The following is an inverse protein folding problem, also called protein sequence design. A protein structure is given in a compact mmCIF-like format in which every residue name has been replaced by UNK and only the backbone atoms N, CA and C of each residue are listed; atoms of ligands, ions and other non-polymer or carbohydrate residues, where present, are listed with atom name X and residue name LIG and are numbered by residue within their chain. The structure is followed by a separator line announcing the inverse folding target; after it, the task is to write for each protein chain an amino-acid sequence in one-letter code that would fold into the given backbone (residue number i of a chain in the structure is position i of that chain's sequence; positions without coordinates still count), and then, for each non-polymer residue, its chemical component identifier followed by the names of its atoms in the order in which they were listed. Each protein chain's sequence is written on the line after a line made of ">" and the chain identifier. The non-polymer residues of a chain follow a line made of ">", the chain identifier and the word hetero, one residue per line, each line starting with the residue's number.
data_IF_058331264188
#
_entry.id   IF_058331264188
#
_cell.length_a   1.000
_cell.length_b   1.000
_cell.length_c   1.000
_cell.angle_alpha   90.00
_cell.angle_beta   90.00
_cell.angle_gamma   90.00
#
_symmetry.space_group_name_H-M   'P 1'
#
loop_
_entity.id
_entity.type
_entity.pdbx_description
1 polymer ?
#
# COMPACT_ATOMS: atom_id res chain seq x y z
N UNK A 1 3.93 14.23 -16.26
CA UNK A 1 3.08 13.88 -14.78
C UNK A 1 2.11 13.16 -14.97
N UNK A 2 0.91 13.71 -15.62
CA UNK A 2 -0.12 12.74 -15.34
C UNK A 2 -0.10 11.21 -16.06
N UNK A 3 0.20 11.62 -16.84
CA UNK A 3 0.35 10.19 -17.96
C UNK A 3 1.37 8.95 -17.07
N UNK A 4 2.35 9.72 -16.20
CA UNK A 4 3.34 8.25 -15.30
C UNK A 4 2.02 8.30 -14.33
N UNK A 5 1.57 9.35 -13.43
CA UNK A 5 0.77 8.44 -12.65
C UNK A 5 -0.72 7.59 -12.93
N UNK A 6 -0.89 7.93 -14.14
CA UNK A 6 -1.99 6.70 -14.58
C UNK A 6 -1.60 5.47 -14.69
N UNK A 7 -0.35 5.69 -15.56
CA UNK A 7 0.18 3.63 -15.80
C UNK A 7 0.46 3.35 -15.05
N UNK A 8 1.57 3.59 -13.45
CA UNK A 8 2.05 3.42 -12.36
C UNK A 8 0.58 2.81 -11.64
N UNK A 9 -0.45 3.84 -11.77
CA UNK A 9 -1.59 3.61 -10.89
C UNK A 9 -2.43 2.40 -11.15
N UNK A 10 -2.14 2.18 -12.76
CA UNK A 10 -2.68 0.91 -13.40
C UNK A 10 -2.13 0.04 -13.13
N UNK A 11 -0.48 0.00 -13.03
CA UNK A 11 0.30 -1.17 -12.64
C UNK A 11 0.22 -1.32 -11.31
N UNK A 12 -0.25 -0.49 -10.35
CA UNK A 12 -0.24 -0.96 -8.87
C UNK A 12 -0.34 -2.13 -8.30
N UNK A 13 0.02 -2.99 -7.29
CA UNK A 13 -0.14 -4.23 -6.47
C UNK A 13 -1.48 -4.49 -6.60
N UNK A 14 -2.16 -3.45 -6.06
CA UNK A 14 -3.41 -3.71 -5.71
C UNK A 14 -4.14 -4.18 -6.77
N UNK A 15 -4.11 -3.26 -7.88
CA UNK A 15 -4.50 -3.69 -9.10
C UNK A 15 -4.15 -5.47 -10.24
N UNK A 16 -3.35 -5.02 -10.27
CA UNK A 16 -2.15 -6.46 -10.44
C UNK A 16 -3.26 -7.70 -10.17
N UNK A 17 -3.39 -7.87 -8.24
CA UNK A 17 -3.80 -8.57 -7.48
C UNK A 17 -4.81 -9.19 -7.83
N UNK A 18 -5.75 -7.96 -7.91
CA UNK A 18 -7.57 -8.17 -8.35
C UNK A 18 -7.94 -8.86 -9.74
N UNK A 19 -6.57 -8.28 -10.84
CA UNK A 19 -6.83 -9.16 -12.05
C UNK A 19 -6.51 -10.47 -12.49
N UNK A 20 -5.51 -10.46 -12.01
CA UNK A 20 -5.17 -11.94 -11.10
C UNK A 20 -6.04 -13.46 -10.78
N UNK A 21 -7.24 -12.33 -9.98
CA UNK A 21 -7.92 -13.40 -9.32
C UNK A 21 -9.51 -13.03 -10.43
N UNK A 22 -9.42 -12.25 -11.32
CA UNK A 22 -11.02 -11.71 -12.41
C UNK A 22 -10.28 -11.45 -13.63
N UNK A 23 -9.72 -12.35 -14.04
CA UNK A 23 -8.98 -11.74 -15.14
C UNK A 23 -9.91 -11.24 -16.75
N UNK A 24 -11.24 -11.41 -16.79
CA UNK A 24 -12.19 -10.81 -17.52
C UNK A 24 -12.53 -9.40 -17.14
N UNK A 25 -12.10 -8.89 -16.19
CA UNK A 25 -12.63 -7.62 -16.08
C UNK A 25 -11.64 -6.03 -15.90
N UNK A 26 -9.90 -6.67 -16.09
CA UNK A 26 -9.22 -5.22 -15.79
C UNK A 26 -9.43 -4.21 -16.27
N UNK A 27 -9.09 -4.43 -17.64
CA UNK A 27 -9.03 -2.79 -18.46
C UNK A 27 -10.26 -2.28 -18.08
N UNK A 28 -11.39 -2.50 -18.11
CA UNK A 28 -12.76 -1.97 -18.34
C UNK A 28 -12.72 -1.47 -16.75
N UNK A 29 -12.24 -2.37 -15.75
CA UNK A 29 -12.34 -1.91 -14.42
C UNK A 29 -12.01 -1.20 -13.95
N UNK A 30 -10.44 -0.51 -14.07
CA UNK A 30 -9.58 0.98 -12.97
C UNK A 30 -10.41 1.42 -13.94
N UNK A 31 -10.51 1.72 -15.29
CA UNK A 31 -10.84 2.98 -16.20
C UNK A 31 -12.05 3.67 -15.37
N UNK A 32 -13.21 2.53 -15.68
CA UNK A 32 -14.80 2.89 -15.07
C UNK A 32 -14.23 3.23 -13.68
N UNK A 33 -13.42 2.98 -12.52
CA UNK A 33 -13.07 3.45 -11.49
C UNK A 33 -12.77 4.30 -11.42
N UNK A 34 -12.25 5.10 -11.96
CA UNK A 34 -11.96 6.40 -12.53
C UNK A 34 -12.52 7.68 -12.94
N UNK A 35 -12.77 6.64 -13.95
CA UNK A 35 -14.43 7.72 -14.50
C UNK A 35 -15.29 8.04 -13.42
N UNK A 36 -15.38 7.03 -12.47
CA UNK A 36 -16.43 7.39 -11.13
C UNK A 36 -16.25 8.14 -10.14
N UNK A 37 -14.74 8.08 -10.22
CA UNK A 37 -14.05 8.71 -8.83
C UNK A 37 -13.48 10.47 -9.56
N UNK A 38 -13.33 10.41 -11.30
CA UNK A 38 -13.09 11.85 -11.07
C UNK A 38 -14.30 12.75 -10.67
N UNK A 39 -15.92 12.23 -11.46
CA UNK A 39 -17.28 12.55 -11.23
C UNK A 39 -17.71 13.22 -9.47
N UNK A 40 -16.67 11.94 -9.27
CA UNK A 40 -17.17 12.38 -7.69
C UNK A 40 -16.80 13.15 -6.91
N UNK A 41 -15.15 13.57 -7.17
CA UNK A 41 -14.65 14.24 -6.89
C UNK A 41 -14.41 15.74 -7.51
N UNK A 42 -14.90 16.24 -8.58
CA UNK A 42 -15.58 17.05 -9.50
C UNK A 42 -16.73 17.63 -8.35
N UNK A 43 -17.71 16.89 -7.60
CA UNK A 43 -18.78 16.89 -7.36
C UNK A 43 -18.73 17.79 -5.80
N UNK A 44 -17.50 17.30 -5.21
CA UNK A 44 -17.07 17.42 -4.02
C UNK A 44 -16.20 18.60 -3.92
N UNK A 45 -15.22 18.96 -4.72
CA UNK A 45 -13.78 19.66 -4.49
C UNK A 45 -14.17 20.95 -5.66
N UNK A 46 -14.66 20.56 -6.92
CA UNK A 46 -15.09 21.49 -7.89
C UNK A 46 -15.82 22.68 -7.77
N UNK A 47 -15.97 24.14 -7.79
CA UNK A 47 -17.36 25.08 -7.69
C UNK A 47 -16.96 24.93 -9.73
N UNK A 48 -18.17 24.27 -9.85
CA UNK A 48 -18.55 24.24 -11.29
C UNK A 48 -18.69 25.58 -12.06
N UNK A 49 -19.62 26.75 -11.00
CA UNK A 49 -19.90 28.33 -11.81
C UNK A 49 -18.44 28.97 -11.51
N UNK A 50 -18.34 29.78 -12.15
CA UNK A 50 -17.42 30.46 -12.06
C UNK A 50 -17.74 31.92 -11.37
N UNK A 51 -18.58 32.18 -11.40
CA UNK A 51 -19.00 33.47 -10.98
C UNK A 51 -19.41 33.20 -9.35
N UNK A 52 -19.84 31.72 -8.63
CA UNK A 52 -19.94 31.50 -7.13
C UNK A 52 -18.56 31.60 -6.68
N UNK A 53 -17.25 30.80 -7.64
CA UNK A 53 -15.63 30.65 -7.56
C UNK A 53 -15.11 31.68 -6.92
N UNK A 54 -15.71 32.95 -8.23
CA UNK A 54 -15.09 34.11 -7.54
C UNK A 54 -15.78 34.95 -6.35
N UNK A 55 -17.15 34.60 -6.10
CA UNK A 55 -17.62 35.09 -5.15
C UNK A 55 -17.06 34.62 -4.08
N UNK A 56 -16.41 33.40 -3.58
CA UNK A 56 -15.90 32.78 -2.01
C UNK A 56 -14.62 33.30 -2.23
N UNK A 57 -13.66 33.36 -3.43
CA UNK A 57 -12.53 33.93 -3.63
C UNK A 57 -12.68 35.13 -2.64
N UNK A 58 -13.48 35.91 -2.73
CA UNK A 58 -13.61 37.60 -2.93
C UNK A 58 -13.59 37.37 -0.96
N UNK A 59 -14.77 36.58 -0.84
CA UNK A 59 -15.62 35.86 0.33
C UNK A 59 -14.12 35.94 1.59
N UNK A 60 -12.95 35.55 0.72
CA UNK A 60 -11.86 34.79 1.95
C UNK A 60 -10.90 35.68 1.56
N UNK A 61 -10.44 36.44 1.19
CA UNK A 61 -9.73 38.21 0.93
C UNK A 61 -8.57 37.46 0.13
N UNK A 62 -9.12 36.55 -0.90
CA UNK A 62 -8.33 36.09 -2.24
C UNK A 62 -8.68 36.62 -3.78
N UNK A 63 -9.53 37.87 -3.75
CA UNK A 63 -9.85 38.91 -4.71
C UNK A 63 -8.94 38.87 -5.87
N UNK A 64 -7.47 38.64 -5.44
CA UNK A 64 -6.33 38.69 -6.67
C UNK A 64 -6.37 37.75 -7.79
N UNK A 65 -6.89 36.95 -6.90
CA UNK A 65 -6.99 35.95 -7.88
C UNK A 65 -8.15 35.65 -8.98
N UNK A 66 -9.09 36.79 -8.80
CA UNK A 66 -10.34 36.26 -9.33
C UNK A 66 -10.29 37.22 -10.89
N UNK A 67 -9.14 37.93 -11.02
CA UNK A 67 -8.25 37.90 -12.74
C UNK A 67 -7.89 37.49 -13.41
N UNK A 68 -7.76 37.17 -14.61
CA UNK A 68 -6.64 36.38 -15.78
C UNK A 68 -5.72 36.86 -15.73
N UNK A 69 -4.55 36.28 -16.19
CA UNK A 69 -4.68 34.56 -16.41
C UNK A 69 -5.26 33.79 -14.90
N UNK A 70 -4.88 34.65 -13.64
CA UNK A 70 -5.05 33.75 -12.15
C UNK A 70 -5.96 32.52 -11.83
N UNK A 71 -7.23 33.21 -12.51
CA UNK A 71 -8.33 32.72 -12.41
C UNK A 71 -8.67 31.30 -13.26
N UNK A 72 -8.26 31.87 -14.55
CA UNK A 72 -8.15 30.39 -15.29
C UNK A 72 -7.26 29.61 -15.28
N UNK A 73 -6.01 29.80 -14.67
CA UNK A 73 -4.58 29.36 -14.17
C UNK A 73 -5.25 28.14 -13.11
N UNK A 74 -6.07 28.70 -11.55
CA UNK A 74 -6.65 28.73 -10.39
C UNK A 74 -7.44 27.13 -10.77
N UNK A 75 -8.57 27.69 -11.81
CA UNK A 75 -9.54 26.63 -12.46
C UNK A 75 -9.14 25.31 -12.70
N UNK A 76 -7.79 25.45 -13.53
CA UNK A 76 -7.29 24.51 -14.30
C UNK A 76 -6.31 23.79 -13.21
N UNK A 77 -5.49 24.11 -12.41
CA UNK A 77 -5.03 23.88 -11.30
C UNK A 77 -5.76 23.09 -10.79
N UNK A 78 -6.76 23.40 -10.28
CA UNK A 78 -8.28 22.24 -9.05
C UNK A 78 -8.56 21.39 -10.15
N UNK A 79 -8.90 21.49 -11.49
CA UNK A 79 -9.32 20.48 -12.78
C UNK A 79 -7.92 19.18 -11.94
N UNK A 80 -6.42 19.90 -12.44
CA UNK A 80 -5.91 18.73 -12.75
C UNK A 80 -5.25 18.24 -11.50
N UNK A 81 -5.43 18.86 -9.87
CA UNK A 81 -5.68 18.14 -8.54
C UNK A 81 -6.78 16.89 -8.49
N UNK A 82 -7.56 17.56 -9.09
CA UNK A 82 -9.04 16.33 -8.89
C UNK A 82 -8.58 15.10 -10.05
N UNK A 83 -8.03 15.07 -10.93
CA UNK A 83 -7.62 14.78 -11.84
C UNK A 83 -6.54 13.36 -10.92
N UNK A 84 -5.64 14.26 -10.62
CA UNK A 84 -4.43 13.32 -10.30
C UNK A 84 -4.79 12.53 -8.79
N UNK A 85 -5.69 12.75 -7.84
CA UNK A 85 -6.15 12.38 -6.96
C UNK A 85 -7.46 11.11 -6.93
N UNK A 86 -8.54 11.44 -8.00
CA UNK A 86 -9.37 10.26 -8.43
C UNK A 86 -8.20 9.19 -9.10
N UNK A 87 -7.86 9.67 -10.20
CA UNK A 87 -6.24 8.35 -10.58
C UNK A 87 -5.48 7.54 -9.63
N UNK A 88 -4.94 8.41 -8.28
CA UNK A 88 -4.39 7.54 -7.29
C UNK A 88 -5.45 7.04 -6.67
N UNK A 89 -6.59 7.93 -6.03
CA UNK A 89 -7.75 6.87 -5.57
C UNK A 89 -8.35 5.58 -5.98
N UNK A 90 -8.16 5.27 -7.57
CA UNK A 90 -8.34 4.19 -7.84
C UNK A 90 -7.71 3.23 -8.18
N UNK A 91 -6.54 3.39 -7.89
CA UNK A 91 -5.29 2.27 -7.94
C UNK A 91 -5.64 1.65 -6.53
N UNK A 92 -6.52 1.99 -5.55
CA UNK A 92 -7.13 1.37 -4.13
C UNK A 92 -8.56 1.15 -4.19
N UNK A 93 -9.06 -0.02 -5.41
CA UNK A 93 -10.43 0.61 -5.40
C UNK A 93 -11.64 -0.40 -4.28
N UNK A 94 -12.59 0.25 -4.04
CA UNK A 94 -13.52 0.09 -3.35
C UNK A 94 -14.07 -1.46 -4.23
N UNK A 95 -13.72 -2.62 -3.49
CA UNK A 95 -14.07 -3.87 -3.76
C UNK A 95 -14.97 -4.56 -3.40
N UNK A 96 -16.17 -5.78 -3.17
CA UNK A 96 -16.90 -6.45 -2.23
C UNK A 96 -16.22 -7.12 -1.61
N UNK A 97 -14.84 -7.84 -2.57
CA UNK A 97 -14.24 -9.46 -2.39
C UNK A 97 -12.98 -8.97 -1.64
N UNK A 98 -12.52 -7.76 -2.07
CA UNK A 98 -11.37 -7.23 -1.64
C UNK A 98 -10.90 -6.53 -0.59
N UNK A 99 -9.96 -6.53 -0.01
CA UNK A 99 -9.85 -5.42 1.00
C UNK A 99 -8.77 -5.62 1.83
N UNK A 100 -8.77 -5.18 3.28
CA UNK A 100 -7.51 -5.14 4.14
C UNK A 100 -7.93 -6.52 5.36
N UNK A 101 -7.36 -7.34 4.98
CA UNK A 101 -7.54 -8.90 6.21
C UNK A 101 -6.59 -9.18 6.75
N UNK A 102 -6.95 -9.85 8.02
CA UNK A 102 -5.76 -10.22 8.93
C UNK A 102 -5.57 -11.37 8.15
N UNK A 103 -4.08 -12.24 8.46
CA UNK A 103 -4.28 -13.50 7.76
C UNK A 103 -3.93 -14.93 9.11
N UNK A 104 -4.50 -14.42 10.40
CA UNK A 104 -4.47 -15.19 11.18
C UNK A 104 -6.04 -15.88 11.77
N UNK A 105 -6.58 -17.20 10.92
CA UNK A 105 -8.26 -17.37 10.65
C UNK A 105 -8.42 -17.85 12.44
N UNK A 106 -7.47 -17.52 13.20
CA UNK A 106 -7.81 -18.38 14.65
C UNK A 106 -8.27 -17.85 15.74
N UNK A 107 -8.32 -16.18 15.83
CA UNK A 107 -8.98 -15.40 16.77
C UNK A 107 -10.33 -14.18 16.32
N UNK A 108 -11.34 -14.95 15.76
CA UNK A 108 -12.36 -14.22 14.61
C UNK A 108 -12.93 -13.53 15.33
N UNK A 109 -13.10 -13.41 17.04
CA UNK A 109 -13.93 -12.16 17.35
C UNK A 109 -13.37 -10.97 18.15
N UNK A 110 -12.16 -10.91 18.57
CA UNK A 110 -11.33 -9.96 19.26
C UNK A 110 -10.30 -9.09 17.87
N UNK A 111 -9.49 -9.77 17.32
CA UNK A 111 -9.30 -9.26 16.20
C UNK A 111 -10.05 -8.56 14.74
N UNK A 112 -11.37 -8.99 14.64
CA UNK A 112 -12.46 -8.36 13.58
C UNK A 112 -12.74 -6.98 14.24
N UNK A 113 -12.99 -7.15 15.72
CA UNK A 113 -13.45 -6.17 16.46
C UNK A 113 -12.15 -4.97 16.54
N UNK A 114 -10.90 -4.92 16.09
CA UNK A 114 -9.73 -4.06 16.43
C UNK A 114 -9.23 -3.98 15.15
N UNK A 115 -9.91 -4.39 14.03
CA UNK A 115 -9.59 -3.89 12.42
C UNK A 115 -10.15 -2.50 12.07
N UNK A 116 -9.69 -1.74 11.27
CA UNK A 116 -10.32 -0.81 11.25
C UNK A 116 -11.32 -0.95 9.68
N UNK A 117 -12.89 0.05 9.84
CA UNK A 117 -13.77 0.03 8.53
C UNK A 117 -12.56 -0.44 7.44
N UNK A 118 -13.13 -0.60 6.49
CA UNK A 118 -12.11 -0.86 5.21
C UNK A 118 -11.95 0.34 4.65
N UNK A 119 -13.23 1.49 4.72
CA UNK A 119 -13.06 2.64 3.31
C UNK A 119 -11.93 2.91 4.38
N UNK A 120 -12.02 3.16 5.59
CA UNK A 120 -10.95 3.87 6.50
C UNK A 120 -9.51 3.75 6.07
N UNK A 121 -9.10 2.38 6.08
CA UNK A 121 -8.39 1.86 5.47
C UNK A 121 -8.07 2.25 4.37
N UNK A 122 -8.46 1.71 3.10
CA UNK A 122 -8.34 2.17 1.44
C UNK A 122 -8.11 4.03 1.84
N UNK A 123 -8.83 5.07 2.84
CA UNK A 123 -8.58 6.12 2.69
C UNK A 123 -6.80 6.37 2.92
N UNK A 124 -6.39 6.00 3.77
CA UNK A 124 -5.34 6.06 4.29
C UNK A 124 -4.12 5.73 3.39
N UNK A 125 -4.33 4.44 2.83
CA UNK A 125 -3.73 3.60 1.42
C UNK A 125 -3.33 4.72 0.54
N UNK A 126 -4.61 4.90 0.04
CA UNK A 126 -4.96 5.85 -0.85
C UNK A 126 -3.71 7.04 -0.57
N UNK A 127 -3.62 8.09 0.63
CA UNK A 127 -2.47 8.90 1.12
C UNK A 127 -1.01 8.43 1.06
N UNK A 128 -0.99 6.94 1.51
CA UNK A 128 0.39 6.40 1.08
C UNK A 128 0.79 6.28 -0.27
N UNK A 129 -0.22 5.94 -1.04
CA UNK A 129 -0.23 5.78 -2.70
C UNK A 129 0.30 7.42 -3.29
N UNK A 130 -0.09 8.63 -3.19
CA UNK A 130 -0.09 9.50 -3.48
C UNK A 130 1.02 9.99 -2.98
N UNK A 131 1.94 9.70 -1.70
CA UNK A 131 3.49 10.01 -1.67
C UNK A 131 4.37 9.36 -2.33
N UNK A 132 4.29 8.24 -2.52
CA UNK A 132 4.64 7.20 -3.38
C UNK A 132 5.29 8.13 -4.49
N UNK A 133 4.39 8.89 -5.20
CA UNK A 133 4.68 9.69 -6.05
C UNK A 133 5.52 11.50 -5.68
N UNK A 134 5.95 11.38 -4.74
CA UNK A 134 7.25 12.30 -4.41
C UNK A 134 8.54 11.83 -4.32
N UNK A 135 8.91 10.22 -4.37
CA UNK A 135 10.15 9.87 -4.74
C UNK A 135 10.86 10.24 -5.47
N UNK A 136 12.50 10.32 -5.32
CA UNK A 136 13.45 11.03 -6.44
C UNK A 136 13.78 9.51 -7.03
N UNK A 137 13.34 7.65 -6.41
CA UNK A 137 13.38 6.79 -6.79
C UNK A 137 12.94 5.98 -8.29
N UNK A 138 13.38 6.08 -9.30
CA UNK A 138 12.93 5.75 -10.86
C UNK A 138 12.38 5.12 -10.79
N UNK A 139 12.79 3.92 -9.85
CA UNK A 139 12.51 2.38 -10.06
C UNK A 139 10.99 1.95 -9.65
N UNK A 140 10.79 2.15 -8.33
CA UNK A 140 10.08 2.25 -7.41
C UNK A 140 9.30 3.02 -6.40
N UNK A 141 8.18 3.75 -6.40
CA UNK A 141 7.91 4.65 -5.44
C UNK A 141 7.35 3.88 -4.08
N UNK A 142 7.91 4.21 -2.82
CA UNK A 142 7.16 3.48 -1.92
C UNK A 142 6.84 4.89 -1.05
N UNK A 143 5.27 4.62 -0.69
CA UNK A 143 4.84 5.87 0.79
C UNK A 143 3.96 5.05 1.82
N UNK A 144 4.31 5.87 2.95
CA UNK A 144 3.78 5.50 3.80
C UNK A 144 3.57 6.37 4.70
N UNK A 145 2.20 6.32 5.76
CA UNK A 145 1.54 6.97 6.53
C UNK A 145 1.20 6.50 7.74
N UNK A 146 1.36 7.11 8.78
CA UNK A 146 0.75 6.89 10.27
C UNK A 146 -0.73 7.61 11.02
N UNK A 147 -1.30 6.77 11.20
CA UNK A 147 -2.37 7.28 12.07
C UNK A 147 -2.20 6.83 13.41
N UNK A 148 -2.72 7.72 13.97
CA UNK A 148 -3.58 6.90 15.64
C UNK A 148 -5.20 6.99 15.89
N UNK A 149 -5.71 6.43 16.89
CA UNK A 149 -6.90 6.74 17.52
C UNK A 149 -6.93 6.70 18.60
N UNK A 150 -7.32 8.42 19.20
CA UNK A 150 -7.40 8.70 20.60
C UNK A 150 -8.19 7.36 21.54
N UNK A 151 -7.96 7.34 22.67
CA UNK A 151 -8.33 6.53 23.76
C UNK A 151 -10.05 7.53 24.02
N UNK A 152 -9.59 9.01 24.28
CA UNK A 152 -10.61 10.12 24.77
C UNK A 152 -11.55 10.77 23.75
N UNK A 153 -12.70 11.08 23.69
CA UNK A 153 -13.60 11.47 23.17
C UNK A 153 -13.83 13.05 23.03
N UNK A 154 -12.13 13.62 22.76
CA UNK A 154 -12.15 14.98 23.04
C UNK A 154 -12.00 14.88 20.75
N UNK A 155 -13.63 15.44 20.87
CA UNK A 155 -13.81 15.67 19.14
C UNK A 155 -13.41 16.98 18.92
N UNK A 156 -12.26 17.04 18.25
CA UNK A 156 -11.83 18.48 17.76
C UNK A 156 -12.19 18.46 16.42
N UNK A 157 -13.99 17.83 16.13
CA UNK A 157 -14.01 17.95 14.91
C UNK A 157 -13.57 16.58 13.79
N UNK A 158 -12.63 15.98 13.93
CA UNK A 158 -11.86 15.24 12.80
C UNK A 158 -12.02 13.62 12.96
N UNK A 159 -12.92 13.37 13.96
CA UNK A 159 -13.46 11.61 14.44
C UNK A 159 -12.11 11.63 15.27
N UNK A 160 -12.42 10.08 15.80
CA UNK A 160 -11.51 9.42 16.52
C UNK A 160 -9.52 9.33 16.02
N UNK A 161 -9.45 9.29 14.83
CA UNK A 161 -8.09 8.88 14.47
C UNK A 161 -7.34 10.03 14.10
N UNK A 162 -6.24 10.45 14.10
CA UNK A 162 -5.79 11.73 14.15
C UNK A 162 -4.16 11.10 13.48
N UNK A 163 -3.46 12.33 12.37
CA UNK A 163 -2.39 11.97 11.86
C UNK A 163 -1.26 11.79 12.30
N UNK A 164 -0.25 11.04 12.37
CA UNK A 164 1.08 11.10 13.05
C UNK A 164 2.26 11.23 12.05
N UNK A 165 2.31 10.72 11.10
CA UNK A 165 3.84 10.83 10.27
C UNK A 165 3.29 10.49 8.93
N UNK A 166 4.24 10.52 7.99
CA UNK A 166 4.55 10.27 6.78
C UNK A 166 5.76 10.40 5.85
N UNK A 167 5.82 9.39 4.82
CA UNK A 167 7.13 9.34 4.38
C UNK A 167 7.33 8.70 2.97
N UNK A 168 7.85 8.59 2.25
CA UNK A 168 8.18 7.90 0.78
C UNK A 168 9.67 7.70 0.71
N UNK A 169 10.20 7.00 -0.03
CA UNK A 169 11.43 6.34 0.06
C UNK A 169 12.15 7.59 -0.45
N UNK A 170 13.24 8.02 -0.49
CA UNK A 170 14.15 9.29 -0.85
C UNK A 170 15.18 9.17 -0.70
N UNK A 171 16.47 10.07 -0.91
CA UNK A 171 18.16 10.40 -0.32
C UNK A 171 17.46 11.03 1.19
N UNK A 172 18.52 10.71 1.80
CA UNK A 172 18.61 11.90 3.04
C UNK A 172 18.06 13.32 2.72
N UNK A 173 18.05 13.90 3.39
CA UNK A 173 17.30 15.58 3.93
C UNK A 173 19.21 15.80 3.72
N UNK A 174 19.57 16.71 2.53
CA UNK A 174 20.86 18.00 1.93
C UNK A 174 20.90 16.76 1.14
N UNK A 175 20.65 16.04 0.49
CA UNK A 175 21.87 15.31 -0.39
C UNK A 175 21.46 16.37 -2.07
N UNK A 176 22.24 16.41 -2.49
CA UNK A 176 22.33 17.29 -3.95
C UNK A 176 22.03 16.84 -5.04
N UNK A 177 21.78 17.02 -6.24
CA UNK A 177 21.30 15.68 -7.05
C UNK A 177 22.46 15.55 -7.65
N UNK A 178 22.97 14.02 -7.79
CA UNK A 178 23.81 13.37 -8.28
C UNK A 178 24.93 13.05 -6.64
N UNK A 179 24.27 13.55 -5.45
CA UNK A 179 25.43 12.94 -4.50
C UNK A 179 25.76 11.27 -4.61
N UNK A 180 24.11 10.78 -4.87
CA UNK A 180 23.94 9.35 -5.11
C UNK A 180 23.69 8.92 -6.47
N UNK A 181 24.38 7.79 -7.04
CA UNK A 181 24.44 7.28 -7.81
C UNK A 181 23.02 6.61 -8.74
N UNK A 182 22.28 7.86 -8.89
CA UNK A 182 21.33 7.80 -10.32
C UNK A 182 21.40 7.39 -11.41
N UNK A 183 21.84 6.24 -11.59
CA UNK A 183 21.50 5.37 -13.11
C UNK A 183 21.23 3.80 -13.31
N UNK A 184 21.16 3.88 -14.80
CA UNK A 184 20.55 2.67 -15.58
C UNK A 184 21.29 0.97 -15.09
N UNK A 185 20.21 0.20 -15.38
CA UNK A 185 20.43 -1.25 -14.80
C UNK A 185 22.17 -1.98 -15.61
N UNK A 186 22.67 -1.41 -16.04
CA UNK A 186 23.84 -1.81 -16.92
C UNK A 186 25.34 -2.28 -15.53
N UNK A 187 24.87 -1.95 -14.29
CA UNK A 187 26.20 -2.31 -13.56
C UNK A 187 25.65 -2.41 -11.81
N UNK A 188 25.62 -3.92 -11.74
CA UNK A 188 25.22 -4.64 -10.90
C UNK A 188 25.74 -3.74 -9.35
N UNK A 189 27.20 -3.17 -9.33
CA UNK A 189 27.89 -2.79 -8.08
C UNK A 189 27.19 -1.26 -8.20
N UNK A 190 26.99 -0.76 -8.96
CA UNK A 190 26.30 0.28 -9.27
C UNK A 190 25.07 0.62 -8.31
N UNK A 191 23.87 -0.27 -8.67
CA UNK A 191 22.42 -0.88 -8.20
C UNK A 191 22.63 -1.07 -6.74
N UNK A 192 23.67 -2.13 -6.52
CA UNK A 192 23.94 -2.30 -4.84
C UNK A 192 24.13 -0.75 -4.17
N UNK A 193 24.89 0.10 -4.39
CA UNK A 193 25.59 1.22 -3.74
C UNK A 193 24.21 2.48 -3.56
N UNK A 194 23.36 2.06 -4.72
CA UNK A 194 22.29 3.03 -4.59
C UNK A 194 21.35 2.89 -3.57
N UNK A 195 20.96 1.08 -3.94
CA UNK A 195 20.06 1.07 -2.16
C UNK A 195 20.54 1.03 -1.36
N UNK A 196 21.99 0.93 -0.89
CA UNK A 196 22.19 1.72 0.68
C UNK A 196 21.95 2.94 0.81
N UNK A 197 21.57 4.17 0.44
CA UNK A 197 21.44 5.58 0.53
C UNK A 197 20.33 6.03 0.10
N UNK A 198 19.05 5.06 -0.37
CA UNK A 198 17.76 5.35 0.05
C UNK A 198 16.93 5.13 1.27
N UNK A 199 16.77 5.94 2.05
CA UNK A 199 15.76 5.63 2.97
C UNK A 199 14.42 5.38 2.92
N UNK A 200 14.41 4.17 3.74
CA UNK A 200 12.74 3.87 3.15
C UNK A 200 11.53 4.57 3.92
N UNK A 201 10.49 4.45 2.86
CA UNK A 201 9.19 5.35 3.47
C UNK A 201 8.46 4.91 4.78
N UNK A 202 8.98 4.03 5.39
CA UNK A 202 8.72 3.75 7.03
C UNK A 202 9.67 4.18 7.83
N UNK A 203 10.80 3.88 7.43
CA UNK A 203 11.78 5.15 8.05
C UNK A 203 11.58 6.42 8.28
N UNK A 204 11.60 6.62 7.00
CA UNK A 204 10.95 8.11 6.99
C UNK A 204 9.61 8.79 7.61
N UNK A 205 8.46 7.82 7.82
CA UNK A 205 7.70 8.18 8.34
C UNK A 205 7.83 7.87 9.57
N UNK A 206 7.97 7.23 10.53
CA UNK A 206 8.89 6.91 11.67
C UNK A 206 9.56 8.40 12.36
N UNK A 207 10.25 8.65 11.39
CA UNK A 207 11.12 9.85 11.51
C UNK A 207 10.48 11.30 11.58
N UNK A 208 9.95 11.34 10.51
CA UNK A 208 9.15 13.40 10.27
C UNK A 208 7.66 12.71 10.84
N UNK A 209 7.49 13.13 12.04
CA UNK A 209 5.90 12.78 12.56
C UNK A 209 5.92 14.09 13.02
N UNK A 210 4.63 14.88 13.20
CA UNK A 210 4.03 16.29 13.62
C UNK A 210 3.61 15.44 15.17
N UNK A 211 3.59 14.15 15.48
CA UNK A 211 3.15 13.94 16.94
C UNK A 211 4.46 12.38 17.54
N UNK A 212 3.97 12.21 18.95
CA UNK A 212 4.48 10.79 19.31
C UNK A 212 3.71 9.45 19.25
N UNK A 213 4.25 8.54 19.08
CA UNK A 213 3.23 7.50 18.60
C UNK A 213 3.34 6.74 20.30
N UNK A 214 2.14 7.42 20.91
CA UNK A 214 1.73 6.92 22.22
C UNK A 214 1.56 5.49 22.69
N UNK A 215 2.29 4.84 23.67
CA UNK A 215 2.11 3.29 24.22
C UNK A 215 0.50 2.79 24.05
N UNK A 216 -0.08 3.62 24.58
CA UNK A 216 -1.45 2.90 24.88
C UNK A 216 -2.40 3.42 23.67
N UNK A 217 -2.42 4.03 22.87
CA UNK A 217 -3.41 4.33 21.53
C UNK A 217 -2.84 3.19 20.70
N UNK A 218 -4.06 3.03 19.88
CA UNK A 218 -3.26 2.50 18.78
C UNK A 218 -3.19 3.16 17.42
N UNK A 219 -1.69 2.61 17.17
CA UNK A 219 -1.08 3.21 16.28
C UNK A 219 -1.13 2.18 14.87
N UNK A 220 -0.96 2.82 14.15
CA UNK A 220 -1.17 1.95 12.58
C UNK A 220 -0.30 2.72 11.69
N UNK A 221 0.29 2.01 11.22
CA UNK A 221 0.99 2.40 9.66
C UNK A 221 0.41 1.66 8.54
N UNK A 222 0.44 2.12 7.92
CA UNK A 222 -0.52 2.19 5.96
C UNK A 222 1.04 2.34 4.65
N UNK A 223 1.66 1.19 4.26
CA UNK A 223 2.60 1.81 3.14
C UNK A 223 2.10 0.78 2.21
N UNK A 224 2.41 1.15 1.14
CA UNK A 224 2.41 0.63 0.05
C UNK A 224 3.11 -0.45 -0.77
N UNK A 225 4.32 -0.63 0.22
CA UNK A 225 4.54 -1.89 0.13
C UNK A 225 4.92 -3.10 1.36
N UNK A 226 5.21 -3.76 1.07
CA UNK A 226 5.55 -4.70 2.46
C UNK A 226 6.97 -4.22 3.25
N UNK A 227 6.85 -4.01 4.70
CA UNK A 227 7.84 -3.64 4.96
C UNK A 227 9.19 -4.67 4.69
N UNK A 228 10.71 -4.27 4.81
CA UNK A 228 11.55 -5.20 4.60
C UNK A 228 11.99 -5.27 5.90
N UNK A 229 12.66 -6.54 5.80
CA UNK A 229 13.40 -7.25 6.85
C UNK A 229 14.36 -5.72 8.06
N UNK A 230 14.85 -4.89 7.67
CA UNK A 230 15.48 -3.69 8.35
C UNK A 230 14.40 -2.88 8.97
N UNK A 231 13.29 -2.69 8.32
CA UNK A 231 11.74 -1.85 8.54
C UNK A 231 10.86 -2.06 9.48
N UNK A 232 10.67 -3.72 9.66
CA UNK A 232 9.91 -4.72 10.42
C UNK A 232 10.54 -4.61 11.79
N UNK A 233 11.67 -4.47 12.20
CA UNK A 233 11.97 -4.11 13.89
C UNK A 233 11.54 -2.70 14.06
N UNK A 234 12.20 -1.55 13.06
CA UNK A 234 11.50 -0.30 13.37
C UNK A 234 10.20 -0.19 13.68
N UNK A 235 9.61 -0.13 13.00
CA UNK A 235 7.75 -0.17 13.09
C UNK A 235 7.38 -1.06 14.73
N UNK A 236 7.97 -2.23 14.59
CA UNK A 236 7.80 -2.62 16.39
C UNK A 236 8.15 -2.14 17.25
N UNK A 237 9.58 -1.25 17.06
CA UNK A 237 10.25 -0.77 17.95
C UNK A 237 9.31 0.68 18.46
N UNK A 238 8.81 1.23 17.52
CA UNK A 238 7.99 2.73 17.64
C UNK A 238 7.07 2.30 18.63
N UNK A 239 6.14 1.20 18.27
CA UNK A 239 5.08 0.91 19.23
C UNK A 239 3.84 0.67 18.36
N UNK A 240 4.24 0.47 16.57
CA UNK A 240 3.01 0.65 15.97
C UNK A 240 2.37 -0.59 16.53
N UNK A 241 0.77 -0.67 16.17
CA UNK A 241 0.09 -1.15 16.81
C UNK A 241 -0.85 -2.49 15.46
N UNK A 242 -0.37 -2.09 14.88
CA UNK A 242 -0.92 -2.41 13.23
C UNK A 242 -0.36 -1.93 11.96
N UNK A 243 0.54 -2.84 10.88
CA UNK A 243 0.38 -2.72 9.66
C UNK A 243 -0.88 -2.99 8.78
N UNK A 244 -1.02 -1.80 7.50
CA UNK A 244 -1.77 -2.29 5.91
C UNK A 244 -0.95 -1.81 5.08
N UNK A 245 -0.69 -3.34 4.15
CA UNK A 245 0.00 -3.17 3.39
C UNK A 245 -0.48 -4.08 2.21
N UNK A 246 -0.09 -3.84 0.60
CA UNK A 246 -0.03 -4.90 0.01
C UNK A 246 1.07 -6.38 -0.12
N UNK A 247 0.91 -6.98 -0.17
CA UNK A 247 1.68 -8.69 -0.11
C UNK A 247 2.68 -9.05 -0.46
N UNK A 248 3.12 -8.00 -1.53
CA UNK A 248 4.35 -8.12 -2.88
C UNK A 248 5.49 -8.04 -1.45
N UNK A 249 6.69 -9.10 -2.65
CA UNK A 249 7.60 -9.27 -1.69
C UNK A 249 7.68 -10.31 -0.58
N UNK A 250 6.48 -10.32 0.09
CA UNK A 250 6.45 -11.15 1.19
C UNK A 250 7.25 -12.58 0.88
N UNK A 251 7.86 -12.76 2.08
CA UNK A 251 8.84 -13.96 2.04
C UNK A 251 9.95 -14.30 0.93
N UNK A 252 10.29 -13.09 0.27
CA UNK A 252 11.33 -12.79 -0.77
C UNK A 252 12.22 -12.25 -0.12
N UNK A 253 13.45 -13.01 -0.80
CA UNK A 253 14.72 -12.29 -0.57
C UNK A 253 15.23 -12.12 -1.66
N UNK A 254 15.75 -10.64 -2.29
CA UNK A 254 16.24 -9.69 -3.22
C UNK A 254 17.63 -9.99 -2.78
N UNK A 255 18.67 -9.58 -4.09
CA UNK A 255 20.04 -9.46 -3.68
C UNK A 255 20.49 -8.42 -2.45
N UNK A 256 19.91 -7.45 -2.46
CA UNK A 256 20.05 -6.06 -1.45
C UNK A 256 19.29 -6.11 -0.34
N UNK A 257 18.11 -6.84 -0.55
CA UNK A 257 17.02 -6.22 0.39
C UNK A 257 16.23 -7.40 0.58
N UNK A 258 15.77 -8.06 2.00
CA UNK A 258 15.10 -9.32 2.64
C UNK A 258 13.74 -9.11 3.12
N UNK A 259 12.64 -9.64 2.51
CA UNK A 259 11.07 -9.18 3.64
C UNK A 259 10.76 -10.93 4.46
N UNK A 260 11.66 -11.58 4.26
CA UNK A 260 11.21 -12.93 5.13
C UNK A 260 10.56 -12.73 6.58
N UNK A 261 10.90 -11.90 7.45
CA UNK A 261 10.35 -11.20 8.69
C UNK A 261 9.47 -10.59 8.66
N UNK A 262 8.68 -10.07 8.07
CA UNK A 262 7.15 -9.90 7.97
C UNK A 262 6.34 -10.86 8.09
N UNK A 263 6.61 -12.07 7.72
CA UNK A 263 5.54 -12.96 7.91
C UNK A 263 5.75 -13.76 9.05
N UNK A 264 6.69 -13.58 9.93
CA UNK A 264 6.78 -14.05 11.08
C UNK A 264 6.85 -13.03 12.31
N UNK A 265 6.47 -11.89 11.98
CA UNK A 265 5.66 -10.67 12.99
C UNK A 265 4.88 -10.84 13.89
N UNK A 266 5.52 -11.12 14.75
CA UNK A 266 4.53 -11.03 16.16
C UNK A 266 4.73 -10.10 17.05
N UNK A 267 3.00 -9.79 17.83
CA UNK A 267 3.01 -8.59 18.71
C UNK A 267 2.43 -7.39 17.62
N UNK A 268 2.38 -7.49 16.52
CA UNK A 268 1.75 -6.61 16.01
C UNK A 268 0.98 -7.24 14.86
N UNK A 269 -0.13 -6.53 14.32
CA UNK A 269 -1.39 -6.85 13.76
C UNK A 269 -1.13 -6.44 12.23
N UNK A 270 -1.07 -7.53 11.29
CA UNK A 270 -0.75 -7.30 9.89
C UNK A 270 -1.84 -7.55 8.78
N UNK A 271 -2.41 -6.72 8.50
CA UNK A 271 -3.64 -6.53 7.33
C UNK A 271 -2.85 -6.50 5.73
N UNK A 272 -3.34 -7.54 5.15
CA UNK A 272 -2.93 -7.85 3.45
C UNK A 272 -3.96 -7.85 3.08
N UNK A 273 -3.71 -7.15 2.01
CA UNK A 273 -4.53 -6.68 0.35
C UNK A 273 -5.07 -7.96 -0.03
N UNK A 274 -6.08 -8.36 0.38
CA UNK A 274 -6.20 -9.95 -0.51
C UNK A 274 -7.63 -10.24 -0.59
N UNK A 275 -8.20 -11.46 -1.17
CA UNK A 275 -9.35 -11.19 -0.76
C UNK A 275 -10.61 -11.99 0.33
N UNK A 276 -11.52 -11.24 0.27
CA UNK A 276 -12.09 -11.66 1.82
C UNK A 276 -12.24 -13.13 1.83
N UNK A 277 -11.73 -13.21 3.41
CA UNK A 277 -11.53 -14.54 4.23
C UNK A 277 -12.94 -15.74 4.14
N UNK A 278 -13.93 -14.49 4.59
CA UNK A 278 -15.10 -14.70 4.35
C UNK A 278 -15.81 -15.11 3.61
N UNK A 279 -15.57 -15.00 2.23
CA UNK A 279 -16.17 -14.97 1.13
C UNK A 279 -15.32 -16.25 0.39
N UNK A 280 -13.79 -16.28 0.61
CA UNK A 280 -13.46 -17.81 -0.25
C UNK A 280 -14.36 -18.64 0.29
N UNK A 281 -14.40 -19.20 1.27
CA UNK A 281 -15.58 -20.11 1.91
C UNK A 281 -16.76 -20.81 0.81
N UNK A 282 -17.31 -19.93 -0.16
CA UNK A 282 -17.93 -20.21 -1.05
C UNK A 282 -17.70 -20.27 -2.33
N UNK A 283 -16.64 -19.64 -2.78
CA UNK A 283 -15.98 -20.03 -3.77
C UNK A 283 -15.12 -21.75 -4.16
N UNK A 284 -14.60 -22.10 -2.83
CA UNK A 284 -14.53 -23.45 -2.82
C UNK A 284 -15.14 -24.35 -3.01
N UNK A 285 -16.74 -24.10 -2.90
CA UNK A 285 -17.49 -25.55 -2.44
C UNK A 285 -18.18 -25.47 -4.08
N UNK A 286 -17.35 -24.45 -4.87
CA UNK A 286 -18.32 -24.71 -6.28
C UNK A 286 -17.17 -25.23 -7.44
N UNK A 287 -16.03 -25.61 -6.47
CA UNK A 287 -15.19 -26.61 -7.83
C UNK A 287 -16.13 -28.11 -7.95
N UNK A 288 -16.76 -28.58 -8.55
CA UNK A 288 -16.90 -30.12 -8.65
C UNK A 288 -16.08 -31.06 -8.11
N UNK A 289 -16.61 -32.04 -7.00
CA UNK A 289 -16.11 -33.27 -6.69
C UNK A 289 -16.69 -33.96 -7.75
N UNK A 290 -15.02 -34.23 -8.26
CA UNK A 290 -15.45 -35.11 -9.33
C UNK A 290 -15.12 -36.57 -8.81
N UNK A 291 -16.21 -37.36 -8.28
CA UNK A 291 -16.52 -38.37 -7.49
C UNK A 291 -15.53 -39.71 -8.45
N UNK A 292 -15.25 -40.39 -8.13
CA UNK A 292 -14.19 -41.41 -8.58
C UNK A 292 -15.65 -42.50 -8.94
N UNK A 293 -14.97 -42.99 -10.06
CA UNK A 293 -15.94 -44.46 -10.34
C UNK A 293 -14.24 -45.54 -10.91
N UNK A 294 -14.86 -46.37 -9.95
CA UNK A 294 -13.85 -47.56 -9.67
C UNK A 294 -13.68 -47.90 -11.21
N UNK A 295 -12.34 -48.59 -11.01
CA UNK A 295 -11.77 -49.94 -11.95
C UNK A 295 -10.68 -50.64 -11.19
N UNK A 296 -10.86 -51.52 -10.63
CA UNK A 296 -10.18 -52.26 -10.15
C UNK A 296 -8.78 -53.17 -10.63
N UNK A 297 -7.90 -53.47 -10.12
CA UNK A 297 -6.51 -54.56 -10.09
C UNK A 297 -5.20 -53.66 -11.03
N UNK A 298 -3.88 -54.24 -10.67
CA UNK A 298 -3.58 -55.36 -9.50
C UNK A 298 -1.86 -54.50 -8.83
N UNK A 299 -1.65 -54.49 -7.87
CA UNK A 299 -0.27 -54.49 -6.76
C UNK A 299 1.00 -55.52 -7.11
N UNK A 300 1.83 -54.73 -7.34
CA UNK A 300 2.95 -55.48 -7.54
C UNK A 300 3.79 -55.68 -6.28
N UNK A 301 4.85 -56.14 -5.35
CA UNK A 301 5.07 -56.32 -4.19
C UNK A 301 6.04 -55.91 -3.89
N UNK A 302 6.55 -55.76 -2.16
CA UNK A 302 7.35 -55.31 -1.43
C UNK A 302 8.68 -55.78 -2.07
N UNK A 303 10.25 -55.27 -1.87
CA UNK A 303 11.36 -55.88 -1.59
C UNK A 303 11.98 -54.50 -0.41
N UNK A 304 12.48 -55.03 0.22
CA UNK A 304 13.48 -54.28 1.74
C UNK A 304 14.43 -54.16 1.46
N UNK A 305 14.57 -52.75 2.25
CA UNK A 305 16.14 -52.49 3.19
C UNK A 305 17.28 -52.45 2.08
N UNK A 306 18.25 -50.92 2.80
CA UNK A 306 19.43 -51.17 3.65
C UNK A 306 20.71 -50.77 2.80
N UNK A 307 21.40 -50.07 3.40
CA UNK A 307 22.12 -48.91 3.26
C UNK A 307 23.82 -48.60 2.89
N UNK A 308 24.46 -47.51 2.66
CA UNK A 308 25.08 -46.48 3.11
C UNK A 308 25.84 -45.51 1.86
N UNK A 309 26.57 -44.61 2.33
CA UNK A 309 27.51 -44.08 3.04
C UNK A 309 28.00 -42.32 3.25
N UNK A 310 28.26 -42.13 4.57
CA UNK A 310 28.50 -40.34 4.54
C UNK A 310 30.20 -40.22 3.78
N UNK A 311 30.48 -39.07 3.06
CA UNK A 311 31.90 -38.75 3.27
C UNK A 311 31.93 -37.14 3.64
N UNK A 312 32.54 -37.69 4.59
CA UNK A 312 33.37 -36.38 5.56
C UNK A 312 34.50 -35.95 4.36
N UNK A 313 34.90 -34.41 3.98
CA UNK A 313 36.60 -33.98 3.47
C UNK A 313 36.78 -33.31 4.67
N UNK A 314 37.91 -33.76 5.27
CA UNK A 314 38.95 -33.17 6.28
C UNK A 314 40.16 -32.88 5.68
N UNK A 315 40.97 -31.41 6.28
CA UNK A 315 42.17 -30.61 5.42
C UNK A 315 43.41 -31.58 5.49
N UNK A 316 44.03 -31.07 4.35
CA UNK A 316 45.28 -30.92 4.15
C UNK A 316 45.41 -29.65 4.12
#
# INVERSE_FOLDING_TARGET
>A
MMQFVEETSYKCDFIQKMAKTFPDTNIDFYSKCRQERIKEYELLFFVSNEELHKQILMTIGLENLCENPYFSNLRQNMKDLILLLATVASSVPICKHYGFYCDKTEQSNEIYNQSLPQEIARHCMVQARLLAYRTEDHKIGVGAVIWAEKKSQNCDGTGMMYFVGCGYNAFPVGSEYADFPNMDDKQKDREIRKFRYIVHAEQNALTFRCQEIKPEEKSMIFVTKCPCDECVPLIKGAGIKQIYTGDIDVGRKKADISYMRFGELEGVSKFTWQLNPAGTCVLERNEPESRENGVVRPIPPNEEMHPHKKLCLGNH
#
